data_IF_873605711561
#
_entry.id   IF_873605711561
#
_cell.length_a   1.000
_cell.length_b   1.000
_cell.length_c   1.000
_cell.angle_alpha   90.00
_cell.angle_beta   90.00
_cell.angle_gamma   90.00
#
_symmetry.space_group_name_H-M   'P 1'
#
loop_
_entity.id
_entity.type
_entity.pdbx_description
1 polymer ?
#
# COMPACT_ATOMS: atom_id res chain seq x y z
N UNK A 1 17.32 -25.45 14.81
CA UNK A 1 15.33 -24.67 15.19
C UNK A 1 14.92 -24.74 14.02
N UNK A 2 13.14 -25.74 13.94
CA UNK A 2 12.54 -25.67 12.98
C UNK A 2 11.79 -24.47 12.66
N UNK A 3 11.72 -23.97 11.81
CA UNK A 3 11.44 -22.77 11.04
C UNK A 3 9.76 -23.25 10.06
N UNK A 4 8.41 -22.94 11.06
CA UNK A 4 7.44 -23.14 10.99
C UNK A 4 6.57 -21.69 9.27
N UNK A 5 6.78 -22.62 8.16
CA UNK A 5 6.24 -21.46 6.99
C UNK A 5 4.74 -21.80 7.18
N UNK A 6 4.28 -20.51 6.92
CA UNK A 6 2.61 -20.34 6.68
C UNK A 6 2.08 -19.64 5.45
N UNK A 7 1.55 -20.22 4.28
CA UNK A 7 1.30 -19.24 3.48
C UNK A 7 0.01 -19.44 3.00
N UNK A 8 -0.79 -18.16 2.94
CA UNK A 8 -2.16 -17.66 2.90
C UNK A 8 -2.08 -17.11 1.20
N UNK A 9 -3.07 -17.94 0.65
CA UNK A 9 -3.28 -17.72 -0.94
C UNK A 9 -4.58 -18.46 -1.40
N UNK A 10 -5.09 -17.96 -2.56
CA UNK A 10 -5.72 -18.70 -3.49
C UNK A 10 -5.14 -19.68 -4.73
N UNK A 11 -3.61 -19.66 -4.89
CA UNK A 11 -2.56 -19.74 -5.81
C UNK A 11 -2.16 -21.38 -5.08
N UNK A 12 -2.78 -22.61 -5.39
CA UNK A 12 -1.98 -23.83 -4.98
C UNK A 12 -0.53 -24.21 -4.81
N UNK A 13 -0.06 -23.58 -6.06
CA UNK A 13 1.37 -24.29 -6.05
C UNK A 13 2.57 -23.19 -5.55
N UNK A 14 2.00 -21.92 -4.62
CA UNK A 14 2.85 -20.72 -4.27
C UNK A 14 3.74 -21.68 -2.93
N UNK A 15 5.22 -21.99 -2.84
CA UNK A 15 5.73 -22.08 -2.14
C UNK A 15 6.77 -20.76 -1.46
N UNK A 16 7.42 -21.36 -0.31
CA UNK A 16 8.08 -20.12 0.56
C UNK A 16 9.71 -19.56 -0.26
N UNK A 17 9.87 -19.88 -0.91
CA UNK A 17 11.06 -19.73 -2.02
C UNK A 17 10.54 -18.04 -2.51
N UNK A 18 8.97 -18.17 -2.92
CA UNK A 18 8.70 -16.69 -3.73
C UNK A 18 8.71 -15.76 -2.77
N UNK A 19 8.84 -15.53 -1.41
CA UNK A 19 8.71 -14.75 -0.54
C UNK A 19 10.39 -14.34 -0.25
N UNK A 20 11.20 -14.65 -1.25
CA UNK A 20 12.75 -14.27 -0.71
C UNK A 20 13.30 -13.39 -2.32
N UNK A 21 14.27 -12.68 -2.34
CA UNK A 21 14.36 -11.78 -3.72
C UNK A 21 15.83 -12.76 -3.78
N UNK A 22 16.35 -13.55 -3.31
CA UNK A 22 17.57 -14.35 -3.81
C UNK A 22 16.84 -15.69 -4.59
N UNK A 23 15.36 -15.70 -4.59
CA UNK A 23 14.75 -16.51 -5.51
C UNK A 23 14.83 -15.51 -7.19
N UNK A 24 13.66 -14.59 -7.11
CA UNK A 24 13.60 -13.29 -7.71
C UNK A 24 15.02 -13.20 -8.47
N UNK A 25 16.13 -13.53 -7.73
CA UNK A 25 17.55 -12.89 -8.86
C UNK A 25 17.78 -14.10 -9.36
N UNK A 26 17.75 -15.21 -8.87
CA UNK A 26 17.96 -16.22 -9.10
C UNK A 26 17.46 -16.38 -10.75
N UNK A 27 16.46 -16.23 -10.84
CA UNK A 27 15.53 -16.33 -11.73
C UNK A 27 15.69 -15.30 -12.83
N UNK A 28 16.58 -14.59 -12.47
CA UNK A 28 16.34 -12.83 -13.98
C UNK A 28 14.94 -12.20 -13.84
N UNK A 29 14.15 -12.05 -12.72
CA UNK A 29 13.00 -11.59 -12.90
C UNK A 29 12.33 -10.47 -12.07
N UNK A 30 13.47 -9.82 -11.42
CA UNK A 30 13.38 -8.68 -10.80
C UNK A 30 13.63 -7.13 -11.40
N UNK A 31 12.39 -6.66 -11.84
CA UNK A 31 12.19 -5.49 -12.74
C UNK A 31 12.36 -4.61 -12.02
N UNK A 32 12.36 -4.24 -10.46
CA UNK A 32 12.84 -3.15 -10.20
C UNK A 32 12.90 -3.07 -8.66
N UNK A 33 13.01 -1.95 -8.35
CA UNK A 33 13.40 -1.76 -6.61
C UNK A 33 12.77 -0.12 -6.50
N UNK A 34 11.98 -0.18 -5.50
CA UNK A 34 11.72 0.83 -4.94
C UNK A 34 12.13 0.67 -3.14
N UNK A 35 11.85 1.65 -2.64
CA UNK A 35 12.04 2.56 -0.82
C UNK A 35 13.97 2.67 -0.25
N UNK A 36 14.05 2.98 0.46
CA UNK A 36 15.15 3.27 1.21
C UNK A 36 15.30 1.67 2.37
N UNK A 37 15.63 1.84 4.01
CA UNK A 37 15.60 0.98 5.01
C UNK A 37 14.85 -0.43 4.34
N UNK A 38 13.43 -0.02 3.70
CA UNK A 38 12.21 -0.92 3.65
C UNK A 38 12.21 -1.20 2.22
N UNK A 39 13.04 -2.01 1.33
CA UNK A 39 13.29 -2.53 0.28
C UNK A 39 12.01 -3.44 -0.19
N UNK A 40 11.23 -2.47 -1.53
CA UNK A 40 10.07 -3.37 -2.17
C UNK A 40 11.17 -3.75 -3.62
N UNK A 41 10.54 -4.93 -3.89
CA UNK A 41 11.04 -5.72 -4.98
C UNK A 41 9.91 -5.58 -6.24
N UNK A 42 10.21 -5.32 -7.24
CA UNK A 42 9.16 -5.34 -8.54
C UNK A 42 9.58 -7.05 -8.96
N UNK A 43 8.90 -7.99 -9.10
CA UNK A 43 9.16 -9.27 -9.93
C UNK A 43 8.08 -9.47 -11.04
N UNK A 44 8.62 -10.04 -11.57
CA UNK A 44 7.76 -11.17 -12.87
C UNK A 44 7.94 -12.08 -12.62
N UNK A 45 6.43 -12.42 -12.48
CA UNK A 45 6.03 -14.32 -11.80
C UNK A 45 6.05 -14.93 -13.71
N UNK A 46 6.54 -16.49 -13.60
CA UNK A 46 6.20 -17.07 -14.68
C UNK A 46 4.43 -16.92 -15.08
N UNK A 47 4.88 -16.69 -16.57
CA UNK A 47 3.76 -16.17 -17.16
C UNK A 47 2.55 -17.17 -16.92
N UNK A 48 2.62 -18.56 -16.38
CA UNK A 48 1.25 -19.18 -16.07
C UNK A 48 0.46 -19.03 -15.14
N UNK A 49 1.05 -18.02 -13.96
CA UNK A 49 1.07 -17.44 -12.59
C UNK A 49 -0.01 -16.27 -13.11
N UNK A 50 0.48 -15.35 -13.84
CA UNK A 50 0.25 -14.37 -13.77
C UNK A 50 0.87 -13.57 -15.09
N UNK A 51 -0.20 -12.82 -15.78
CA UNK A 51 0.46 -11.92 -16.92
C UNK A 51 0.73 -10.50 -16.51
N UNK A 52 0.87 -10.40 -14.97
CA UNK A 52 1.07 -8.60 -14.38
C UNK A 52 2.19 -8.79 -13.51
N UNK A 53 2.89 -7.96 -13.28
CA UNK A 53 4.38 -8.01 -12.53
C UNK A 53 3.45 -8.30 -11.05
N UNK A 54 4.34 -8.19 -9.71
CA UNK A 54 4.49 -8.77 -8.65
C UNK A 54 4.59 -7.65 -8.01
N UNK A 55 4.21 -7.09 -6.73
CA UNK A 55 5.36 -6.46 -5.45
C UNK A 55 5.23 -7.59 -4.20
N UNK A 56 7.02 -8.19 -4.62
CA UNK A 56 6.88 -8.10 -3.08
C UNK A 56 7.79 -7.30 -1.67
N UNK A 57 6.83 -7.44 -0.83
CA UNK A 57 7.23 -6.50 0.14
C UNK A 57 7.55 -7.13 1.82
N UNK A 58 8.71 -7.15 2.16
CA UNK A 58 9.02 -7.64 3.78
C UNK A 58 8.46 -7.04 4.65
N UNK A 59 7.90 -6.94 5.62
CA UNK A 59 7.38 -6.50 6.41
C UNK A 59 8.72 -5.95 7.91
N UNK A 60 9.17 -4.91 7.90
CA UNK A 60 9.88 -4.48 9.04
C UNK A 60 9.30 -3.56 9.81
N UNK A 61 9.78 -4.14 11.84
CA UNK A 61 9.32 -3.15 12.81
C UNK A 61 10.02 -1.78 12.27
N UNK A 62 8.99 -0.51 12.55
CA UNK A 62 9.58 0.99 12.79
C UNK A 62 10.11 0.99 14.11
N UNK A 63 10.45 2.73 14.13
CA UNK A 63 10.75 3.10 15.80
C UNK A 63 12.08 2.27 16.17
N UNK A 64 12.47 2.55 17.48
CA UNK A 64 13.64 2.58 18.35
C UNK A 64 14.09 0.86 18.50
N UNK A 65 13.06 -0.50 19.03
CA UNK A 65 12.84 -1.12 18.44
C UNK A 65 13.79 -2.03 17.40
N UNK A 66 12.93 -1.41 16.20
CA UNK A 66 13.51 -1.89 14.71
C UNK A 66 15.10 -1.52 15.10
N UNK A 67 15.69 -0.92 15.37
CA UNK A 67 17.53 -0.68 15.31
C UNK A 67 17.75 -2.00 15.85
N UNK A 68 17.53 -2.81 16.24
CA UNK A 68 17.60 -4.29 16.92
C UNK A 68 17.52 -5.59 16.43
N UNK A 69 15.92 -5.28 16.28
CA UNK A 69 15.09 -6.60 15.70
C UNK A 69 14.19 -6.00 14.81
N UNK A 70 14.65 -5.86 13.40
CA UNK A 70 14.14 -5.15 12.32
C UNK A 70 13.02 -5.85 11.78
N UNK A 71 13.07 -7.25 12.19
CA UNK A 71 12.51 -8.02 11.13
C UNK A 71 11.55 -9.26 11.99
N UNK A 72 11.39 -9.00 13.08
CA UNK A 72 10.89 -9.74 13.98
C UNK A 72 9.47 -9.43 14.77
N UNK A 73 8.36 -10.36 14.89
CA UNK A 73 7.52 -9.68 15.25
C UNK A 73 6.99 -11.10 16.61
N UNK A 74 6.34 -10.92 17.59
CA UNK A 74 5.63 -11.55 18.52
C UNK A 74 5.04 -12.17 18.04
N UNK A 75 4.77 -13.53 17.90
CA UNK A 75 3.95 -14.54 17.76
C UNK A 75 2.62 -15.08 18.19
N UNK A 76 1.36 -14.19 18.39
CA UNK A 76 0.39 -14.22 19.09
C UNK A 76 -0.64 -15.14 18.34
N UNK A 77 -0.70 -15.51 17.38
CA UNK A 77 -1.79 -16.04 16.51
C UNK A 77 -1.52 -16.09 14.76
N UNK A 78 -1.44 -16.80 13.64
CA UNK A 78 -1.54 -16.66 12.35
C UNK A 78 -2.48 -15.67 11.77
N UNK A 79 -3.63 -15.69 12.29
CA UNK A 79 -4.94 -14.58 12.11
C UNK A 79 -4.49 -12.98 12.77
N UNK A 80 -3.42 -12.89 13.54
CA UNK A 80 -3.03 -11.66 14.15
C UNK A 80 -1.77 -11.11 13.58
N UNK A 81 -0.97 -11.78 12.51
CA UNK A 81 0.07 -11.24 12.11
C UNK A 81 -0.12 -10.40 10.95
N UNK A 82 1.10 -9.04 10.56
CA UNK A 82 0.73 -7.98 9.41
C UNK A 82 0.58 -8.73 8.29
N UNK A 83 0.94 -9.70 7.66
CA UNK A 83 0.97 -10.07 6.39
C UNK A 83 -0.46 -10.82 6.10
N UNK A 84 -1.00 -11.77 7.03
CA UNK A 84 -2.10 -12.34 7.15
C UNK A 84 -3.37 -11.13 7.04
N UNK A 85 -3.32 -10.58 8.53
CA UNK A 85 -3.88 -9.51 8.53
C UNK A 85 -4.63 -8.63 7.18
N UNK A 86 -3.51 -7.82 6.52
CA UNK A 86 -3.10 -6.97 5.48
C UNK A 86 -3.94 -8.05 4.18
N UNK A 87 -3.54 -9.16 3.76
CA UNK A 87 -4.02 -10.28 2.76
C UNK A 87 -5.17 -10.03 3.16
N UNK A 88 -6.18 -10.51 4.25
CA UNK A 88 -7.52 -10.82 4.39
C UNK A 88 -7.86 -9.37 4.20
N UNK A 89 -7.74 -8.26 4.38
CA UNK A 89 -8.22 -7.05 3.82
C UNK A 89 -8.25 -6.73 2.50
N UNK A 90 -7.22 -7.16 2.39
CA UNK A 90 -6.96 -6.39 0.10
C UNK A 90 -8.14 -7.18 -0.26
N UNK A 91 -8.12 -8.67 0.14
CA UNK A 91 -9.42 -9.71 -0.79
C UNK A 91 -10.53 -9.15 -0.08
N UNK A 92 -10.83 -9.21 1.05
CA UNK A 92 -12.56 -8.31 0.82
C UNK A 92 -12.20 -7.17 0.28
N UNK A 93 -11.57 -6.09 0.16
CA UNK A 93 -11.61 -4.85 0.06
C UNK A 93 -11.87 -4.78 -1.95
N UNK A 94 -11.19 -6.10 -2.45
CA UNK A 94 -11.55 -6.61 -3.75
C UNK A 94 -13.00 -7.35 -4.02
N UNK A 95 -13.06 -7.69 -2.96
CA UNK A 95 -14.67 -8.28 -3.16
C UNK A 95 -15.82 -7.17 -3.59
N UNK A 96 -15.50 -6.03 -2.60
CA UNK A 96 -15.81 -5.09 -2.54
C UNK A 96 -15.73 -4.13 -3.94
N UNK A 97 -15.11 -4.31 -4.63
CA UNK A 97 -14.64 -3.38 -5.93
C UNK A 97 -13.77 -2.61 -5.53
N UNK A 98 -13.11 -1.93 -4.19
CA UNK A 98 -12.43 -0.77 -3.82
C UNK A 98 -11.13 -1.06 -4.84
N UNK A 99 -10.61 0.34 -5.17
CA UNK A 99 -9.51 0.24 -5.78
C UNK A 99 -8.19 -0.03 -5.25
N UNK A 100 -8.02 -0.90 -4.94
CA UNK A 100 -7.11 -1.56 -3.84
C UNK A 100 -6.18 -2.46 -4.61
N UNK A 101 -4.60 -2.89 -4.84
CA UNK A 101 -4.10 -3.99 -5.41
C UNK A 101 -4.67 -5.28 -4.96
N UNK A 102 -4.69 -6.15 -6.04
CA UNK A 102 -4.84 -7.49 -5.77
C UNK A 102 -4.06 -8.57 -5.03
N UNK A 103 -4.26 -9.09 -4.00
CA UNK A 103 -3.56 -9.39 -3.08
C UNK A 103 -3.37 -11.28 -3.57
N UNK A 104 -1.73 -11.36 -4.07
CA UNK A 104 -1.17 -12.87 -4.44
C UNK A 104 -1.30 -14.18 -3.24
N UNK A 105 -0.58 -13.35 -2.63
CA UNK A 105 -0.12 -14.17 -1.18
C UNK A 105 0.10 -13.47 -0.10
N UNK A 106 0.21 -13.92 1.34
CA UNK A 106 0.84 -13.46 2.64
C UNK A 106 1.73 -15.01 3.22
N UNK A 107 3.01 -14.51 3.61
CA UNK A 107 3.54 -15.20 4.05
C UNK A 107 4.00 -15.03 5.99
N UNK A 108 4.40 -16.07 6.29
CA UNK A 108 4.76 -16.07 7.94
C UNK A 108 5.45 -17.02 7.90
N UNK A 109 7.11 -16.83 8.34
CA UNK A 109 8.05 -17.54 8.85
C UNK A 109 7.98 -17.83 10.02
N UNK A 110 8.06 -18.56 10.89
CA UNK A 110 7.34 -18.32 12.49
C UNK A 110 8.97 -19.47 13.56
N UNK A 111 9.18 -18.80 13.86
CA UNK A 111 10.39 -19.63 14.94
C UNK A 111 10.37 -19.47 16.10
N UNK A 112 9.90 -20.35 17.18
CA UNK A 112 9.84 -20.18 18.16
C UNK A 112 8.56 -18.79 18.40
N UNK A 113 9.05 -18.06 19.68
CA UNK A 113 8.09 -17.19 19.65
C UNK A 113 7.78 -16.05 18.95
N UNK A 114 8.49 -15.65 17.66
CA UNK A 114 9.07 -14.79 16.74
C UNK A 114 8.28 -15.14 15.41
N UNK A 115 8.19 -14.44 14.29
CA UNK A 115 7.54 -14.41 13.09
C UNK A 115 7.92 -12.82 12.54
N UNK A 116 8.44 -13.92 11.25
CA UNK A 116 8.78 -12.82 10.16
C UNK A 116 7.57 -12.38 9.24
N UNK A 117 7.60 -11.75 8.21
CA UNK A 117 6.51 -11.92 7.57
C UNK A 117 6.50 -11.26 6.10
N UNK A 118 5.99 -11.29 4.94
CA UNK A 118 6.10 -11.31 3.64
C UNK A 118 4.68 -11.29 2.76
N UNK A 119 4.21 -10.42 2.10
CA UNK A 119 3.20 -10.06 1.63
C UNK A 119 3.24 -9.53 -0.34
N UNK A 120 2.76 -10.64 -1.13
CA UNK A 120 2.93 -10.61 -2.70
C UNK A 120 1.51 -9.64 -2.85
N UNK A 121 1.40 -8.65 -3.57
CA UNK A 121 0.42 -7.94 -4.23
C UNK A 121 0.72 -8.16 -6.08
N UNK A 122 -0.04 -8.08 -6.74
CA UNK A 122 -0.22 -7.56 -8.33
C UNK A 122 0.24 -5.98 -8.00
N UNK A 123 1.05 -5.69 -9.15
CA UNK A 123 1.56 -3.91 -9.27
C UNK A 123 0.66 -3.82 -10.19
N UNK A 124 -0.07 -2.39 -9.77
CA UNK A 124 -0.85 -1.46 -10.51
C UNK A 124 0.08 -1.44 -11.66
N UNK A 125 -0.53 -1.59 -13.23
CA UNK A 125 0.37 -1.23 -14.23
C UNK A 125 0.40 0.24 -14.40
N UNK A 126 1.42 0.95 -14.45
CA UNK A 126 1.45 2.80 -15.51
C UNK A 126 0.77 3.16 -14.25
N UNK A 127 0.98 2.71 -13.07
CA UNK A 127 0.58 3.68 -12.22
C UNK A 127 1.55 4.79 -10.92
N UNK A 128 1.18 6.35 -10.85
CA UNK A 128 2.35 7.00 -10.24
C UNK A 128 2.09 7.42 -8.90
N UNK A 129 2.52 7.30 -7.53
CA UNK A 129 1.88 7.93 -6.99
C UNK A 129 1.48 9.41 -7.11
N UNK A 130 0.98 9.89 -6.57
CA UNK A 130 0.23 11.64 -6.69
C UNK A 130 1.69 12.57 -6.08
N UNK A 131 2.01 12.02 -5.18
CA UNK A 131 3.01 12.75 -4.69
C UNK A 131 4.33 13.06 -5.53
N UNK A 132 5.03 12.16 -6.25
CA UNK A 132 5.70 12.28 -7.35
C UNK A 132 5.41 12.83 -9.11
N UNK A 133 4.20 12.47 -9.17
CA UNK A 133 3.28 13.15 -10.24
C UNK A 133 3.06 14.87 -9.71
N UNK A 134 2.61 15.14 -8.96
CA UNK A 134 2.85 16.65 -8.22
C UNK A 134 4.43 17.40 -8.39
N UNK A 135 5.33 16.68 -8.51
CA UNK A 135 6.17 17.38 -8.94
C UNK A 135 6.93 17.25 -10.30
N UNK A 136 6.01 16.97 -11.24
CA UNK A 136 6.15 16.93 -12.97
C UNK A 136 4.86 17.69 -13.65
N UNK A 137 3.94 17.51 -12.80
CA UNK A 137 3.09 18.27 -13.47
C UNK A 137 1.85 18.99 -12.46
N UNK A 138 0.74 20.00 -13.15
CA UNK A 138 -0.56 20.34 -12.33
C UNK A 138 -1.21 19.30 -12.78
N UNK A 139 -2.42 18.95 -12.08
CA UNK A 139 -3.49 17.80 -12.25
C UNK A 139 -5.25 18.20 -12.47
N UNK A 140 -5.80 18.38 -13.34
CA UNK A 140 -7.30 18.81 -13.19
C UNK A 140 -7.54 18.59 -12.44
N UNK A 141 -9.31 19.62 -12.13
CA UNK A 141 -9.79 19.66 -10.81
C UNK A 141 -10.80 17.75 -10.84
N UNK A 142 -10.52 17.65 -12.07
CA UNK A 142 -11.49 16.34 -12.14
C UNK A 142 -10.77 15.24 -11.95
N UNK A 143 -8.88 15.15 -11.38
CA UNK A 143 -8.37 14.03 -10.92
C UNK A 143 -9.00 14.01 -9.59
N UNK A 144 -8.84 15.23 -8.85
CA UNK A 144 -8.77 15.71 -7.60
C UNK A 144 -10.51 15.73 -7.09
N UNK A 145 -11.36 15.75 -8.01
CA UNK A 145 -12.59 14.69 -7.28
C UNK A 145 -12.87 13.04 -7.29
N UNK A 146 -12.30 12.97 -8.24
CA UNK A 146 -11.98 11.65 -8.38
C UNK A 146 -11.41 10.75 -7.22
N UNK A 147 -10.57 11.15 -6.52
CA UNK A 147 -9.51 10.86 -5.47
C UNK A 147 -10.82 10.94 -4.12
N UNK A 148 -11.24 12.24 -4.43
CA UNK A 148 -12.68 12.92 -3.16
C UNK A 148 -13.34 11.59 -3.05
N UNK A 149 -13.89 10.79 -4.05
CA UNK A 149 -15.06 10.03 -4.62
C UNK A 149 -14.48 8.82 -3.70
N UNK A 150 -13.32 7.94 -4.25
CA UNK A 150 -12.32 6.73 -3.97
C UNK A 150 -12.61 7.29 -2.31
N UNK A 151 -12.06 7.71 -1.70
CA UNK A 151 -11.87 8.48 -0.37
C UNK A 151 -13.20 8.18 0.32
N UNK A 152 -13.90 8.38 -0.08
CA UNK A 152 -15.56 8.79 0.47
C UNK A 152 -15.95 7.56 0.45
N UNK A 153 -16.14 6.28 -0.52
CA UNK A 153 -15.96 4.94 -0.30
C UNK A 153 -15.56 4.15 0.41
N UNK A 154 -14.32 4.19 0.64
CA UNK A 154 -13.30 3.87 1.40
C UNK A 154 -13.89 3.99 2.79
N UNK A 155 -14.17 5.15 3.14
CA UNK A 155 -14.36 5.67 3.92
C UNK A 155 -16.16 5.12 4.68
N UNK A 156 -16.84 5.21 3.97
CA UNK A 156 -18.56 4.61 4.05
C UNK A 156 -18.23 2.63 4.41
N UNK A 157 -17.12 2.44 3.45
CA UNK A 157 -17.20 0.95 4.29
C UNK A 157 -16.36 0.34 5.29
N UNK A 158 -16.20 1.67 6.11
CA UNK A 158 -15.03 1.90 7.13
C UNK A 158 -14.06 1.42 7.32
N UNK A 159 -13.50 1.22 6.13
CA UNK A 159 -11.80 1.47 5.92
C UNK A 159 -10.86 2.81 6.99
N UNK A 160 -10.15 2.02 7.76
CA UNK A 160 -9.35 2.82 8.28
C UNK A 160 -7.95 3.04 7.91
N UNK A 161 -7.66 3.56 7.08
CA UNK A 161 -6.08 3.78 6.48
C UNK A 161 -5.67 4.52 7.42
N UNK A 162 -4.74 3.89 8.36
CA UNK A 162 -3.80 4.85 9.59
C UNK A 162 -2.53 5.63 8.88
N UNK A 163 -1.79 5.36 7.78
CA UNK A 163 -1.00 5.89 7.53
C UNK A 163 -1.91 6.69 5.80
N UNK A 164 -2.88 7.53 5.21
CA UNK A 164 -3.13 7.61 4.65
C UNK A 164 -2.62 8.89 4.16
N UNK A 165 -1.64 9.15 3.23
CA UNK A 165 -0.75 10.37 2.84
C UNK A 165 -0.89 10.30 0.85
N UNK A 166 -0.22 11.31 0.34
CA UNK A 166 -0.31 11.57 -1.10
C UNK A 166 0.46 10.46 -1.70
N UNK A 167 2.00 9.97 -0.92
CA UNK A 167 2.39 8.83 -1.44
C UNK A 167 1.95 7.18 -1.57
N UNK A 168 0.53 7.43 -1.35
CA UNK A 168 0.13 6.03 -0.82
C UNK A 168 -1.38 6.07 -1.41
N UNK A 169 -1.30 7.21 -2.57
CA UNK A 169 -2.82 7.21 -3.42
C UNK A 169 -1.74 7.32 -4.79
N UNK A 170 -2.05 6.44 -5.62
CA UNK A 170 -1.52 6.33 -6.87
C UNK A 170 -2.24 6.86 -8.10
N UNK A 171 -1.97 7.31 -9.48
CA UNK A 171 -2.92 7.58 -10.57
C UNK A 171 -2.37 6.84 -11.47
N UNK A 172 -3.26 5.99 -12.08
CA UNK A 172 -3.20 5.02 -13.05
C UNK A 172 -3.78 6.08 -14.34
N UNK A 173 -2.85 6.15 -15.63
CA UNK A 173 -2.96 7.44 -16.45
C UNK A 173 -3.95 7.09 -17.00
N UNK A 174 -3.84 5.44 -17.69
CA UNK A 174 -4.51 4.89 -18.83
C UNK A 174 -5.98 4.82 -18.49
N UNK A 175 -6.51 4.28 -17.41
CA UNK A 175 -7.82 4.21 -16.98
C UNK A 175 -8.33 5.72 -16.38
N UNK A 176 -7.40 6.47 -15.55
CA UNK A 176 -7.84 7.60 -15.77
C UNK A 176 -8.20 7.30 -14.37
N UNK A 177 -7.85 6.76 -13.13
CA UNK A 177 -8.54 6.09 -11.76
C UNK A 177 -7.03 6.35 -10.60
N UNK A 178 -7.83 6.52 -9.69
CA UNK A 178 -6.91 6.30 -8.14
C UNK A 178 -7.28 5.48 -7.59
N UNK A 179 -5.92 4.59 -7.26
CA UNK A 179 -5.90 3.37 -6.50
C UNK A 179 -5.01 4.12 -4.91
N UNK A 180 -5.43 3.11 -3.79
CA UNK A 180 -4.96 2.97 -2.49
C UNK A 180 -4.42 2.08 -2.44
N UNK A 181 -3.12 2.50 -1.92
CA UNK A 181 -1.65 1.54 -1.44
C UNK A 181 -1.46 1.39 -0.25
N UNK A 182 -0.63 0.26 -0.01
CA UNK A 182 -0.14 0.22 1.88
C UNK A 182 -1.30 0.04 2.95
N UNK A 183 -1.77 -0.99 3.07
CA UNK A 183 -2.56 -1.53 3.95
C UNK A 183 -2.44 -2.01 5.20
N UNK A 184 -0.92 -1.84 5.51
CA UNK A 184 -0.14 -1.92 6.78
C UNK A 184 -0.59 -1.76 7.77
N UNK A 185 -1.09 -2.46 8.74
CA UNK A 185 -2.12 -1.88 10.03
C UNK A 185 -3.54 -1.43 9.59
N UNK A 186 -3.35 -1.72 8.68
CA UNK A 186 -5.43 -1.01 8.48
C UNK A 186 -5.79 -1.62 9.09
N UNK A 187 -7.13 -1.34 8.86
CA UNK A 187 -8.42 -1.89 9.60
C UNK A 187 -9.76 -1.68 9.31
N UNK A 188 -10.89 -2.44 9.22
CA UNK A 188 -12.16 -2.40 8.52
C UNK A 188 -12.87 -2.09 10.63
N UNK A 189 -13.39 -0.55 10.74
CA UNK A 189 -13.84 -0.15 12.23
C UNK A 189 -14.93 0.50 11.18
N UNK A 190 -16.30 0.60 12.32
CA UNK A 190 -17.42 1.29 12.20
C UNK A 190 -17.02 2.74 11.39
N UNK A 191 -18.10 3.12 10.39
CA UNK A 191 -17.77 4.64 9.93
C UNK A 191 -18.19 4.92 11.13
N UNK A 192 -17.28 6.25 11.46
CA UNK A 192 -17.25 7.73 12.35
C UNK A 192 -16.52 8.75 11.85
N UNK A 193 -17.54 9.99 12.15
CA UNK A 193 -16.64 11.36 11.88
C UNK A 193 -15.90 11.47 12.13
N UNK A 194 -15.44 10.67 13.50
CA UNK A 194 -14.16 11.42 13.96
C UNK A 194 -12.87 11.20 13.74
N UNK A 195 -13.08 9.59 13.55
CA UNK A 195 -11.69 8.95 12.88
C UNK A 195 -11.39 9.52 11.28
N UNK A 196 -12.40 9.43 10.71
CA UNK A 196 -11.95 9.97 9.21
C UNK A 196 -11.58 11.26 8.95
N UNK A 197 -12.28 11.98 9.62
CA UNK A 197 -11.23 13.67 9.99
C UNK A 197 -10.07 13.47 9.87
N UNK A 198 -10.12 12.69 10.90
CA UNK A 198 -7.94 12.64 11.88
C UNK A 198 -7.77 12.02 10.20
N UNK A 199 -7.58 11.15 9.56
CA UNK A 199 -7.61 10.65 8.02
C UNK A 199 -6.95 11.50 7.21
N UNK A 200 -8.09 12.19 6.78
CA UNK A 200 -8.29 13.40 5.91
C UNK A 200 -7.34 14.54 6.59
N UNK A 201 -7.26 14.60 7.70
CA UNK A 201 -6.39 15.64 8.28
C UNK A 201 -4.86 15.69 8.00
N UNK A 202 -5.09 13.82 8.32
CA UNK A 202 -3.20 13.48 7.42
C UNK A 202 -2.48 13.79 6.22
N UNK A 203 -3.75 13.37 4.99
CA UNK A 203 -3.70 13.32 3.85
C UNK A 203 -3.06 14.79 3.79
N UNK A 204 -3.88 16.04 3.93
CA UNK A 204 -3.95 17.30 3.87
C UNK A 204 -2.22 18.09 4.46
N UNK A 205 -1.51 17.32 6.05
CA UNK A 205 -0.74 17.56 6.02
C UNK A 205 0.29 17.16 5.12
N UNK A 206 0.31 15.95 4.62
CA UNK A 206 0.98 15.65 4.04
C UNK A 206 1.26 16.00 2.56
N UNK A 207 0.41 16.94 1.79
CA UNK A 207 0.78 17.23 0.60
C UNK A 207 1.54 18.64 1.00
N UNK A 208 1.31 19.15 2.07
CA UNK A 208 1.98 20.48 2.57
C UNK A 208 3.21 20.31 3.10
N UNK A 209 3.52 19.08 3.43
CA UNK A 209 4.76 19.01 3.63
C UNK A 209 5.54 18.21 2.60
N UNK A 210 5.24 17.66 2.05
CA UNK A 210 6.24 17.62 0.52
C UNK A 210 6.08 18.63 -0.67
N UNK A 211 5.32 19.73 -0.48
CA UNK A 211 5.73 21.46 -0.67
C UNK A 211 6.71 22.17 0.27
N UNK A 212 6.75 21.45 1.04
CA UNK A 212 7.56 22.61 2.01
C UNK A 212 9.30 21.51 2.04
N UNK A 213 9.09 20.34 1.49
CA UNK A 213 10.27 19.49 0.69
C UNK A 213 11.00 19.87 -0.07
N UNK A 214 10.15 20.18 -1.21
CA UNK A 214 10.06 20.10 -2.67
C UNK A 214 11.06 22.17 -2.56
N UNK A 215 10.13 22.89 -2.17
CA UNK A 215 10.54 24.27 -2.09
C UNK A 215 12.31 24.11 -0.62
N UNK A 216 12.68 23.36 -0.21
CA UNK A 216 13.43 23.57 0.67
C UNK A 216 14.63 22.75 -0.99
N UNK A 217 14.27 21.91 -1.41
CA UNK A 217 15.46 21.16 -2.38
C UNK A 217 15.04 22.01 -3.53
N UNK A 218 14.51 23.54 -3.88
CA UNK A 218 14.29 24.28 -4.99
C UNK A 218 13.94 23.40 -6.11
N UNK A 219 12.73 22.55 -6.18
CA UNK A 219 11.99 21.15 -6.79
C UNK A 219 10.65 22.10 -6.99
N UNK A 220 9.87 22.39 -8.60
CA UNK A 220 8.56 22.33 -8.34
C UNK A 220 7.95 21.47 -7.70
N UNK A 221 6.42 21.62 -7.30
CA UNK A 221 5.67 20.97 -6.56
C UNK A 221 4.30 21.61 -7.41
N UNK A 222 3.53 20.83 -7.92
CA UNK A 222 2.28 21.43 -8.35
C UNK A 222 1.05 21.53 -7.86
N UNK A 223 0.92 21.67 -6.06
CA UNK A 223 -0.08 21.33 -5.71
C UNK A 223 -0.71 22.67 -4.91
N UNK A 224 -1.95 23.00 -4.86
CA UNK A 224 -2.17 24.16 -4.57
C UNK A 224 -3.59 24.04 -3.54
N UNK A 225 -3.95 25.13 -2.68
CA UNK A 225 -4.93 25.02 -1.83
C UNK A 225 -6.26 24.44 -2.94
N UNK A 226 -6.85 24.90 -4.02
CA UNK A 226 -7.86 25.17 -4.70
C UNK A 226 -7.76 23.60 -4.66
N UNK A 227 -6.36 22.80 -5.25
CA UNK A 227 -7.17 21.45 -5.52
C UNK A 227 -7.75 20.62 -4.16
N UNK A 228 -7.42 21.18 -2.86
CA UNK A 228 -7.75 20.82 -1.96
C UNK A 228 -9.18 20.82 -1.60
N UNK A 229 -9.82 21.62 -1.99
CA UNK A 229 -11.08 22.11 -2.34
C UNK A 229 -11.89 21.60 -2.76
N UNK A 230 -11.59 21.32 -4.04
CA UNK A 230 -11.91 20.54 -5.28
C UNK A 230 -12.29 18.93 -4.97
N UNK A 231 -11.06 18.50 -3.77
CA UNK A 231 -11.28 17.02 -3.54
C UNK A 231 -11.88 16.66 -2.05
N UNK A 232 -11.98 17.91 -1.31
CA UNK A 232 -12.90 17.83 0.07
C UNK A 232 -14.29 17.91 -0.63
N UNK A 233 -14.55 19.09 -1.56
CA UNK A 233 -16.04 18.83 -1.95
C UNK A 233 -16.80 17.45 -2.28
N UNK A 234 -16.08 17.30 -3.09
CA UNK A 234 -16.37 15.61 -3.65
C UNK A 234 -16.44 14.69 -2.92
N UNK A 235 -15.48 14.50 -1.76
CA UNK A 235 -15.35 13.45 -0.22
C UNK A 235 -16.78 13.68 0.42
N UNK A 236 -17.17 15.61 0.25
CA UNK A 236 -18.53 15.46 1.49
C UNK A 236 -19.78 15.13 0.37
N UNK A 237 -19.63 14.81 -0.55
CA UNK A 237 -20.84 14.86 -1.80
C UNK A 237 -21.62 13.15 -1.28
N UNK A 238 -22.43 13.49 -0.70
CA UNK A 238 -23.19 12.21 -0.72
C UNK A 238 -23.25 11.66 -2.51
N UNK A 239 -23.40 10.86 -2.98
CA UNK A 239 -24.01 10.07 -3.97
C UNK A 239 -25.24 9.32 -3.79
#
# INVERSE_FOLDING_TARGET
MFVYHHIETEIPELHAELFTSSYWHSQHAITGTSGGRNKVYFVSPPSELSGQEWVLRHYYRGGVPGKVLADQFLFVGLRFTRAIREYQLLMWMNEQGLPVPVPVAAHVARVGLFYRADLLIERIPNAIDLGRLLLTQRLDTAVWKKIGRMLRRFHDLGISHVDLNCKNILWQQETQQPWLIDFDRCSRRRPQPSWQRVQIARLLRSFRKELGLAQKEKQSFHWQENDWEALITAYQKEE
#
